data_IF_691536915591
#
_entry.id   IF_691536915591
#
_cell.length_a   1.000
_cell.length_b   1.000
_cell.length_c   1.000
_cell.angle_alpha   90.00
_cell.angle_beta   90.00
_cell.angle_gamma   90.00
#
_symmetry.space_group_name_H-M   'P 1'
#
loop_
_entity.id
_entity.type
_entity.pdbx_description
1 polymer ?
#
# COMPACT_ATOMS: atom_id res chain seq x y z
N UNK A 1 -42.45 55.00 38.31
CA UNK A 1 -42.71 54.84 37.18
C UNK A 1 -41.77 53.99 36.41
N UNK A 2 -42.74 53.50 35.68
CA UNK A 2 -42.06 51.72 35.12
C UNK A 2 -40.84 52.00 34.00
N UNK A 3 -39.79 50.53 34.66
CA UNK A 3 -39.41 50.12 33.37
C UNK A 3 -39.56 50.46 32.01
N UNK A 4 -38.79 50.66 31.35
CA UNK A 4 -38.85 50.17 30.02
C UNK A 4 -37.82 49.66 29.21
N UNK A 5 -38.12 48.45 28.69
CA UNK A 5 -37.12 47.48 28.11
C UNK A 5 -36.98 47.98 26.49
N UNK A 6 -35.89 48.18 26.43
CA UNK A 6 -35.37 47.93 24.74
C UNK A 6 -34.15 46.93 24.45
N UNK A 7 -34.31 45.93 23.71
CA UNK A 7 -33.61 44.86 23.40
C UNK A 7 -32.03 44.77 22.91
N UNK A 8 -31.58 43.52 23.21
CA UNK A 8 -30.27 43.03 22.63
C UNK A 8 -30.47 43.01 20.83
N UNK A 9 -29.27 43.98 20.74
CA UNK A 9 -29.27 43.64 19.25
C UNK A 9 -28.28 42.38 19.10
N UNK A 10 -28.46 41.26 18.01
CA UNK A 10 -27.84 40.24 17.83
C UNK A 10 -27.03 39.95 17.70
N UNK A 11 -26.05 39.04 17.85
CA UNK A 11 -24.68 38.15 17.66
C UNK A 11 -24.80 38.03 16.08
N UNK A 12 -24.39 38.77 15.39
CA UNK A 12 -23.57 38.23 14.14
C UNK A 12 -23.76 36.59 14.07
N UNK A 13 -24.28 35.81 13.68
CA UNK A 13 -24.31 34.20 13.49
C UNK A 13 -22.92 34.17 12.28
N UNK A 14 -21.80 34.20 12.20
CA UNK A 14 -21.36 32.43 11.73
C UNK A 14 -21.10 32.48 9.97
N UNK A 15 -20.01 31.87 9.80
CA UNK A 15 -20.46 30.89 7.97
C UNK A 15 -19.31 31.90 7.30
N UNK A 16 -17.87 31.80 8.15
CA UNK A 16 -16.75 31.56 6.87
C UNK A 16 -17.36 30.92 5.86
N UNK A 17 -17.73 30.86 4.97
CA UNK A 17 -18.00 29.98 4.01
C UNK A 17 -16.52 29.84 3.28
N UNK A 18 -15.36 29.01 4.45
CA UNK A 18 -14.68 28.32 3.68
C UNK A 18 -15.19 27.42 2.53
N UNK A 19 -14.96 27.88 1.67
CA UNK A 19 -15.27 26.87 0.03
C UNK A 19 -14.97 25.67 0.34
N UNK A 20 -15.39 24.69 1.04
CA UNK A 20 -14.86 23.59 1.70
C UNK A 20 -15.50 22.36 0.07
N UNK A 21 -14.85 22.76 -1.43
CA UNK A 21 -14.50 21.49 -2.02
C UNK A 21 -13.91 20.82 -1.14
N UNK A 22 -14.57 19.17 -0.75
CA UNK A 22 -13.51 18.33 -0.31
C UNK A 22 -12.81 18.15 -1.72
N UNK A 23 -11.38 17.69 -1.32
CA UNK A 23 -10.65 17.33 -2.06
C UNK A 23 -10.85 15.63 -2.93
N UNK A 24 -11.27 15.59 -4.01
CA UNK A 24 -11.68 14.16 -4.28
C UNK A 24 -10.26 13.03 -3.62
N UNK A 25 -10.83 12.36 -3.23
CA UNK A 25 -9.72 11.38 -2.74
C UNK A 25 -9.22 11.14 -3.45
N UNK A 26 -7.92 11.42 -4.33
CA UNK A 26 -6.97 10.56 -5.33
C UNK A 26 -6.67 9.21 -4.82
N UNK A 27 -5.85 8.14 -5.95
CA UNK A 27 -5.84 6.92 -5.69
C UNK A 27 -4.37 6.54 -5.09
N UNK A 28 -4.52 5.88 -4.29
CA UNK A 28 -2.91 5.56 -3.93
C UNK A 28 -2.01 5.00 -5.53
N UNK A 29 -1.02 5.29 -5.27
CA UNK A 29 -0.05 5.07 -6.45
C UNK A 29 1.41 3.84 -5.54
N UNK A 30 1.77 3.30 -6.42
CA UNK A 30 3.24 2.33 -6.25
C UNK A 30 3.92 2.55 -7.24
N UNK A 31 5.30 1.61 -6.81
CA UNK A 31 5.72 1.22 -8.44
C UNK A 31 6.34 -0.16 -8.23
N UNK A 32 6.54 -0.64 -9.57
CA UNK A 32 6.79 -1.54 -9.40
C UNK A 32 8.22 -2.44 -8.88
N UNK A 33 8.26 -3.37 -8.17
CA UNK A 33 9.83 -4.10 -7.28
C UNK A 33 10.44 -4.99 -8.04
N UNK A 34 11.77 -4.77 -8.08
CA UNK A 34 12.91 -5.89 -8.70
C UNK A 34 13.05 -6.76 -7.46
N UNK A 35 12.44 -8.35 -6.99
CA UNK A 35 13.71 -8.65 -5.91
C UNK A 35 14.90 -9.67 -6.21
N UNK A 36 15.43 -10.22 -5.42
CA UNK A 36 16.40 -11.38 -5.76
C UNK A 36 15.40 -12.81 -5.14
N UNK A 37 15.77 -13.99 -5.88
CA UNK A 37 15.20 -15.22 -4.98
C UNK A 37 15.94 -15.95 -4.86
N UNK A 38 15.52 -16.72 -3.64
CA UNK A 38 16.37 -17.28 -2.28
C UNK A 38 17.02 -18.58 -3.16
N UNK A 39 18.46 -18.55 -2.59
CA UNK A 39 19.39 -19.27 -3.43
C UNK A 39 18.71 -20.79 -3.40
N UNK A 40 18.26 -21.22 -1.98
CA UNK A 40 17.70 -22.54 -1.60
C UNK A 40 16.25 -22.51 -1.20
N UNK A 41 15.41 -23.74 -1.00
CA UNK A 41 14.48 -24.01 -1.07
C UNK A 41 14.52 -23.75 0.61
N UNK A 42 13.40 -22.87 0.96
CA UNK A 42 12.91 -22.95 2.45
C UNK A 42 13.77 -21.60 2.80
N UNK A 43 14.72 -21.12 1.76
CA UNK A 43 15.05 -19.47 2.23
C UNK A 43 13.97 -18.69 1.55
N UNK A 44 14.12 -17.23 2.61
CA UNK A 44 12.67 -16.24 2.54
C UNK A 44 13.82 -15.20 1.70
N UNK A 45 13.30 -14.07 1.35
CA UNK A 45 13.53 -12.53 1.12
C UNK A 45 12.33 -11.57 1.24
N UNK A 46 12.51 -10.48 2.21
CA UNK A 46 11.73 -9.59 2.46
C UNK A 46 11.87 -8.66 1.24
N UNK A 47 10.17 -8.28 1.17
CA UNK A 47 9.77 -7.38 0.10
C UNK A 47 9.71 -6.12 0.26
N UNK A 48 9.80 -5.03 0.31
CA UNK A 48 9.38 -4.08 1.48
C UNK A 48 8.41 -3.49 0.31
N UNK A 49 7.77 -3.41 0.02
CA UNK A 49 6.52 -3.01 -0.78
C UNK A 49 5.47 -1.70 -0.24
N UNK A 50 5.52 -1.75 0.90
CA UNK A 50 5.44 -0.28 1.08
C UNK A 50 6.26 0.78 1.26
N UNK A 51 7.62 0.79 1.46
CA UNK A 51 8.38 1.78 0.77
C UNK A 51 8.22 2.63 -0.36
N UNK A 52 7.22 1.99 -1.58
CA UNK A 52 7.32 2.39 -2.86
C UNK A 52 6.08 2.53 -3.01
N UNK A 53 5.16 2.66 -2.12
CA UNK A 53 3.70 3.18 -2.07
C UNK A 53 3.29 4.00 -1.15
N UNK A 54 2.52 5.41 -1.69
CA UNK A 54 2.35 6.09 -1.38
C UNK A 54 0.56 6.82 -1.70
N UNK A 55 0.38 7.34 -0.77
CA UNK A 55 -1.05 8.36 -1.15
C UNK A 55 -1.13 9.39 -0.91
N UNK A 56 -1.80 10.65 -1.99
CA UNK A 56 -1.40 12.14 -2.02
C UNK A 56 -2.45 12.64 -1.20
N UNK A 57 -3.38 11.91 -0.14
CA UNK A 57 -4.24 12.51 0.52
C UNK A 57 -4.08 11.57 1.57
N UNK A 58 -3.56 10.53 1.73
CA UNK A 58 -3.89 9.30 3.03
C UNK A 58 -2.76 8.52 3.49
N UNK A 59 -1.95 9.06 4.45
CA UNK A 59 -0.84 8.30 5.15
C UNK A 59 -0.82 7.59 6.60
N UNK A 60 -1.17 6.45 6.75
CA UNK A 60 -0.32 5.77 6.03
C UNK A 60 -0.96 4.82 5.10
N UNK A 61 -0.35 4.23 3.86
CA UNK A 61 -1.35 3.36 2.73
C UNK A 61 -1.06 1.82 3.50
N UNK A 62 -2.26 1.11 3.39
CA UNK A 62 -2.39 -0.24 3.72
C UNK A 62 -2.16 -1.37 2.77
N UNK A 63 -1.23 -2.31 2.99
CA UNK A 63 -1.26 -3.37 2.15
C UNK A 63 -2.33 -4.13 2.45
N UNK A 64 -3.14 -5.01 1.32
CA UNK A 64 -4.00 -5.58 1.58
C UNK A 64 -4.34 -6.74 1.07
N UNK A 65 -3.78 -7.36 -0.10
CA UNK A 65 -3.51 -8.33 -0.99
C UNK A 65 -2.04 -8.74 -1.67
N UNK A 66 -1.82 -10.17 -1.75
CA UNK A 66 -0.97 -10.30 -2.50
C UNK A 66 -1.79 -11.54 -3.65
N UNK A 67 -1.52 -12.13 -4.35
CA UNK A 67 -1.62 -12.72 -5.60
C UNK A 67 -0.36 -12.66 -6.90
N UNK A 68 -0.30 -14.01 -7.75
CA UNK A 68 0.09 -14.09 -8.82
C UNK A 68 0.89 -15.20 -8.99
N UNK A 69 1.76 -15.49 -10.29
CA UNK A 69 2.75 -16.70 -10.28
C UNK A 69 3.83 -16.83 -9.65
N UNK A 70 3.96 -17.69 -8.41
CA UNK A 70 4.98 -17.58 -8.02
C UNK A 70 5.45 -19.42 -8.08
N UNK A 71 5.59 -19.77 -9.23
CA UNK A 71 5.97 -21.39 -9.64
C UNK A 71 6.87 -22.06 -8.91
N UNK A 72 8.44 -20.94 -8.31
CA UNK A 72 9.00 -21.43 -7.55
C UNK A 72 8.78 -21.73 -5.72
N UNK A 73 7.53 -20.32 -5.41
CA UNK A 73 7.58 -20.51 -4.38
C UNK A 73 6.37 -20.19 -3.88
N UNK A 74 6.26 -19.16 -3.01
CA UNK A 74 5.18 -18.52 -2.37
C UNK A 74 5.35 -17.57 -1.82
N UNK A 75 4.43 -16.37 -1.77
CA UNK A 75 4.04 -15.14 -1.02
C UNK A 75 3.39 -14.54 -0.40
N UNK A 76 3.13 -13.93 1.14
CA UNK A 76 2.80 -14.02 1.87
C UNK A 76 2.89 -12.16 2.48
N UNK A 77 2.04 -11.69 3.35
CA UNK A 77 1.96 -10.30 3.49
C UNK A 77 2.35 -10.78 5.24
N UNK A 78 3.39 -10.06 5.58
CA UNK A 78 3.73 -9.96 6.84
C UNK A 78 3.77 -8.72 7.65
N UNK A 79 2.87 -8.45 8.86
CA UNK A 79 3.08 -7.05 9.08
C UNK A 79 4.42 -6.76 10.59
N UNK A 80 5.00 -7.35 9.68
CA UNK A 80 6.29 -7.44 10.36
C UNK A 80 6.65 -7.34 11.90
N UNK A 81 5.63 -7.97 12.35
CA UNK A 81 5.43 -7.89 14.11
C UNK A 81 5.02 -6.66 14.47
N UNK A 82 4.19 -5.66 14.01
CA UNK A 82 3.44 -5.03 14.22
C UNK A 82 2.19 -4.67 13.61
N UNK A 83 1.08 -5.20 13.78
CA UNK A 83 -0.36 -5.06 12.87
C UNK A 83 -0.67 -4.05 12.75
N UNK A 84 -0.39 -2.83 13.92
CA UNK A 84 -0.87 -1.29 13.89
C UNK A 84 -0.59 -0.40 13.10
N UNK A 85 1.35 -0.70 12.46
CA UNK A 85 2.36 0.21 12.03
C UNK A 85 1.96 -0.18 10.18
N UNK A 86 1.13 0.10 10.07
CA UNK A 86 0.67 -0.21 8.41
C UNK A 86 1.62 -0.12 7.56
N UNK A 87 2.56 1.54 7.25
CA UNK A 87 3.75 1.66 6.72
C UNK A 87 5.19 0.53 6.56
N UNK A 88 4.87 -0.85 7.98
CA UNK A 88 6.33 -1.42 7.51
C UNK A 88 5.67 -3.30 7.55
N UNK A 89 4.49 -3.28 6.92
CA UNK A 89 4.32 -4.36 6.21
C UNK A 89 4.30 -4.58 5.00
N UNK A 90 5.01 -5.76 4.86
CA UNK A 90 5.86 -6.54 3.66
C UNK A 90 5.56 -7.72 3.03
N UNK A 91 5.89 -7.82 1.90
CA UNK A 91 5.51 -9.08 1.74
C UNK A 91 7.10 -10.11 1.82
N UNK A 92 6.44 -11.28 2.41
CA UNK A 92 7.83 -12.57 2.81
C UNK A 92 7.49 -13.55 1.19
N UNK A 93 8.73 -13.95 0.40
CA UNK A 93 8.93 -14.92 -0.94
C UNK A 93 9.39 -15.89 0.13
N UNK A 94 8.73 -17.15 0.38
CA UNK A 94 10.01 -18.46 0.55
C UNK A 94 9.85 -18.68 -0.51
N UNK A 95 10.78 -19.42 -0.77
CA UNK A 95 11.36 -20.73 -2.36
C UNK A 95 10.49 -21.97 -1.89
N UNK A 96 10.21 -22.62 -2.65
CA UNK A 96 9.29 -23.61 -2.24
C UNK A 96 10.21 -24.73 -3.73
N UNK A 97 10.93 -24.39 -4.11
CA UNK A 97 10.94 -25.71 -5.54
C UNK A 97 12.98 -25.10 -5.67
N UNK A 98 13.43 -25.97 -6.00
CA UNK A 98 14.75 -26.06 -6.58
C UNK A 98 15.09 -25.20 -7.60
N UNK A 99 14.18 -25.92 -8.63
CA UNK A 99 14.04 -25.41 -9.68
C UNK A 99 14.20 -24.30 -10.60
N UNK A 100 15.06 -23.79 -10.87
CA UNK A 100 14.66 -22.54 -11.85
C UNK A 100 13.96 -22.14 -12.14
N UNK A 101 13.29 -20.37 -12.12
CA UNK A 101 11.92 -19.90 -12.62
C UNK A 101 11.97 -18.59 -12.48
N UNK A 102 10.36 -18.09 -13.26
CA UNK A 102 10.35 -16.54 -13.12
C UNK A 102 9.02 -16.49 -12.02
N UNK A 103 9.22 -15.58 -11.64
CA UNK A 103 8.09 -15.07 -9.96
C UNK A 103 7.72 -13.78 -10.71
N UNK A 104 6.05 -13.74 -10.49
CA UNK A 104 5.13 -12.32 -11.17
C UNK A 104 4.18 -12.32 -9.57
N UNK A 105 4.76 -11.20 -8.72
CA UNK A 105 3.61 -11.40 -7.47
C UNK A 105 2.92 -10.10 -7.83
N UNK A 106 1.46 -9.86 -8.08
CA UNK A 106 0.52 -8.68 -7.91
C UNK A 106 0.36 -8.76 -6.47
N UNK A 107 0.61 -7.11 -5.93
CA UNK A 107 -0.02 -7.19 -4.57
C UNK A 107 -0.75 -5.46 -4.75
N UNK A 108 -1.33 -5.25 -3.69
CA UNK A 108 -2.23 -3.65 -3.98
C UNK A 108 -2.06 -3.37 -2.40
N UNK A 109 -2.46 -1.79 -2.29
CA UNK A 109 -2.68 -0.95 -1.84
C UNK A 109 -3.45 -0.11 -1.00
N UNK A 110 -4.19 0.11 -0.37
CA UNK A 110 -5.22 0.79 -0.06
C UNK A 110 -5.14 1.94 1.03
N UNK A 111 -5.83 3.10 0.61
CA UNK A 111 -6.17 4.11 1.88
C UNK A 111 -7.49 4.30 2.43
N UNK A 112 -8.22 3.03 2.07
CA UNK A 112 -9.63 2.86 2.45
C UNK A 112 -10.54 3.25 2.34
N UNK A 113 -10.32 4.10 0.75
CA UNK A 113 -11.40 4.89 -0.31
C UNK A 113 -11.63 3.89 -1.52
N UNK A 114 -10.09 3.80 -1.78
CA UNK A 114 -9.65 3.59 -3.36
C UNK A 114 -8.41 2.52 -3.15
N UNK A 115 -7.58 1.66 -4.42
CA UNK A 115 -6.89 0.95 -4.22
C UNK A 115 -5.97 1.18 -5.61
N UNK A 116 -4.52 0.89 -5.23
CA UNK A 116 -3.61 0.45 -6.61
C UNK A 116 -2.63 -0.59 -6.39
N UNK A 117 -2.67 -1.20 -7.73
CA UNK A 117 -1.92 -2.48 -7.60
C UNK A 117 -0.74 -2.44 -8.48
N UNK A 118 0.12 -3.15 -7.86
CA UNK A 118 1.35 -2.90 -8.91
C UNK A 118 2.41 -4.51 -8.59
N UNK A 119 3.34 -4.60 -9.62
CA UNK A 119 4.08 -6.28 -9.61
C UNK A 119 5.14 -5.99 -9.03
N UNK A 120 5.81 -7.29 -8.38
CA UNK A 120 7.07 -7.61 -7.90
C UNK A 120 7.73 -8.89 -8.71
N UNK A 121 8.76 -8.63 -9.18
CA UNK A 121 9.12 -9.30 -10.09
C UNK A 121 10.76 -9.67 -9.79
N UNK A 122 11.27 -11.29 -9.71
CA UNK A 122 12.72 -11.85 -9.91
C UNK A 122 12.29 -13.07 -10.96
N UNK A 123 13.76 -13.54 -11.43
CA UNK A 123 13.61 -14.39 -12.03
C UNK A 123 15.33 -15.13 -11.84
N UNK A 124 15.61 -16.91 -11.66
CA UNK A 124 16.70 -17.01 -11.65
C UNK A 124 16.90 -17.97 -13.19
N UNK A 125 16.37 -18.37 -13.94
CA UNK A 125 16.41 -18.83 -15.48
C UNK A 125 17.65 -17.96 -16.26
N UNK A 126 18.44 -19.25 -16.11
CA UNK A 126 19.61 -18.70 -17.23
C UNK A 126 18.78 -18.74 -18.29
N UNK A 127 19.84 -17.61 -19.14
CA UNK A 127 19.42 -16.92 -20.35
C UNK A 127 19.49 -18.28 -21.33
N UNK A 128 18.31 -18.02 -21.90
CA UNK A 128 18.49 -18.92 -23.63
C UNK A 128 19.64 -19.51 -24.13
N UNK A 129 20.03 -20.70 -24.23
CA UNK A 129 21.18 -21.19 -24.77
C UNK A 129 20.62 -21.05 -26.27
N UNK A 130 21.47 -20.17 -26.57
CA UNK A 130 21.19 -19.41 -28.04
C UNK A 130 22.30 -20.61 -28.87
N UNK A 131 21.87 -22.12 -29.02
CA UNK A 131 22.88 -23.00 -29.62
C UNK A 131 23.63 -22.62 -30.99
#
# INVERSE_FOLDING_TARGET
MSAGVLAAAPLLVGGGNGSGTQAVNRRPICDNLGFSLPSTVGGQVRIPVTDVAADPDVTPVRLVSVFGGAPVGSAVISDNGTPAVLNDDILVFTRTSPEPGTVFLYWTVSDGSSSAQCGSHASDEPPPENG
#
